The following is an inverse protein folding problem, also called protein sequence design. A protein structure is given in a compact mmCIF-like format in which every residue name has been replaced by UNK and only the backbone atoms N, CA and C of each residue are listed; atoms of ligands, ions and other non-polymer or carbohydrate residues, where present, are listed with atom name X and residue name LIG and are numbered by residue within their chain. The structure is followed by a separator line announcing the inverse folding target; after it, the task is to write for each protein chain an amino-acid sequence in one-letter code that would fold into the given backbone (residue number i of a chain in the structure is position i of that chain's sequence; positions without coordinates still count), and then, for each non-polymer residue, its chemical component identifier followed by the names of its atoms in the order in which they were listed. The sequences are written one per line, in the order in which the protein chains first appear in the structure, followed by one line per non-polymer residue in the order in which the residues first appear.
data_IF_833421080646
#
_entry.id   IF_833421080646
#
_cell.length_a   1.000
_cell.length_b   1.000
_cell.length_c   1.000
_cell.angle_alpha   90.00
_cell.angle_beta   90.00
_cell.angle_gamma   90.00
#
_symmetry.space_group_name_H-M   'P 1'
#
loop_
_entity.id
_entity.type
_entity.pdbx_description
1 polymer ?
#
# COMPACT_ATOMS: atom_id res chain seq x y z
N UNK A 1 -19.10 2.21 -11.76
CA UNK A 1 -20.05 1.83 -11.36
C UNK A 1 -20.86 1.42 -10.32
N UNK A 2 -20.30 -0.03 -9.52
CA UNK A 2 -20.62 -0.53 -8.78
C UNK A 2 -19.94 0.26 -7.62
N UNK A 3 -18.57 0.68 -7.17
CA UNK A 3 -18.21 1.16 -6.26
C UNK A 3 -19.02 2.38 -5.52
N UNK A 4 -19.55 3.14 -6.67
CA UNK A 4 -20.85 4.42 -6.40
C UNK A 4 -22.20 3.68 -5.84
N UNK A 5 -22.24 2.87 -6.31
CA UNK A 5 -23.70 2.10 -5.74
C UNK A 5 -23.70 1.29 -4.27
N UNK A 6 -22.53 1.21 -4.38
CA UNK A 6 -22.20 0.00 -2.71
C UNK A 6 -21.23 1.10 -1.92
N UNK A 7 -21.28 2.49 -2.05
CA UNK A 7 -20.70 3.09 -1.03
C UNK A 7 -21.71 4.56 -0.69
N UNK A 8 -23.03 4.52 -1.96
CA UNK A 8 -23.37 5.29 -1.65
C UNK A 8 -22.95 6.60 -2.62
N UNK A 9 -22.37 6.70 -2.52
CA UNK A 9 -20.72 8.23 -2.70
C UNK A 9 -20.90 8.05 -4.40
N UNK A 10 -21.80 9.18 -4.90
CA UNK A 10 -21.86 9.46 -5.89
C UNK A 10 -20.43 9.82 -6.92
N UNK A 11 -19.82 10.55 -5.86
CA UNK A 11 -18.39 11.92 -5.96
C UNK A 11 -17.15 10.90 -5.69
N UNK A 12 -17.06 9.55 -5.74
CA UNK A 12 -15.94 8.82 -5.19
C UNK A 12 -14.74 9.47 -6.29
N UNK A 13 -15.32 9.61 -7.59
CA UNK A 13 -13.88 10.11 -8.44
C UNK A 13 -13.67 11.84 -8.07
N UNK A 14 -14.43 12.09 -7.23
CA UNK A 14 -13.13 13.52 -6.36
C UNK A 14 -12.67 13.43 -5.60
N UNK A 15 -12.80 12.44 -4.57
CA UNK A 15 -11.83 11.70 -3.61
C UNK A 15 -10.37 10.62 -4.03
N UNK A 16 -10.40 10.37 -5.41
CA UNK A 16 -9.60 9.37 -6.15
C UNK A 16 -9.05 10.05 -7.11
N UNK A 17 -7.52 9.68 -7.48
CA UNK A 17 -7.29 9.60 -9.09
C UNK A 17 -7.80 9.15 -9.91
N UNK A 18 -9.37 8.71 -9.76
CA UNK A 18 -9.64 7.73 -10.47
C UNK A 18 -10.09 8.67 -11.99
N UNK A 19 -10.09 9.93 -12.23
CA UNK A 19 -10.53 10.83 -13.03
C UNK A 19 -9.08 11.24 -14.34
N UNK A 20 -8.33 10.21 -13.70
CA UNK A 20 -6.77 10.36 -14.57
C UNK A 20 -6.23 9.37 -14.63
N UNK A 21 -6.69 7.84 -14.52
CA UNK A 21 -6.53 6.62 -14.54
C UNK A 21 -6.15 6.18 -16.44
N UNK A 22 -6.57 7.11 -17.24
CA UNK A 22 -6.26 6.89 -19.16
C UNK A 22 -4.68 7.18 -19.29
N UNK A 23 -4.11 8.23 -18.36
CA UNK A 23 -2.89 8.37 -18.82
C UNK A 23 -1.80 7.39 -17.90
N UNK A 24 -2.13 6.75 -16.78
CA UNK A 24 -1.04 6.17 -16.23
C UNK A 24 -1.50 4.47 -16.60
N UNK A 25 -0.27 3.87 -16.20
CA UNK A 25 -0.41 2.30 -16.26
C UNK A 25 -1.33 1.78 -15.66
N UNK A 26 -1.98 0.84 -16.24
CA UNK A 26 -3.11 0.07 -15.00
C UNK A 26 -3.18 -0.30 -13.91
N UNK A 27 -1.84 -0.76 -13.54
CA UNK A 27 -1.51 -1.17 -12.01
C UNK A 27 -1.40 0.34 -11.38
N UNK A 28 -1.24 1.41 -11.57
CA UNK A 28 -0.98 2.30 -10.42
C UNK A 28 0.25 2.42 -9.81
N UNK A 29 1.08 2.05 -10.73
CA UNK A 29 1.95 2.07 -9.95
C UNK A 29 3.28 3.53 -9.76
N UNK A 30 3.64 3.15 -8.73
CA UNK A 30 4.42 4.74 -8.25
C UNK A 30 2.97 5.88 -8.00
N UNK A 31 1.74 5.42 -7.98
CA UNK A 31 0.77 6.84 -7.55
C UNK A 31 0.68 6.79 -5.93
N UNK A 32 0.72 5.57 -5.64
CA UNK A 32 0.22 6.04 -4.10
C UNK A 32 1.46 5.16 -2.83
N UNK A 33 1.53 5.50 -1.54
CA UNK A 33 2.30 5.32 -0.49
C UNK A 33 2.05 3.77 -0.44
N UNK A 34 2.92 3.16 -0.14
CA UNK A 34 2.30 1.78 0.58
C UNK A 34 1.78 1.61 1.95
N UNK A 35 2.41 2.65 2.83
CA UNK A 35 1.97 3.03 4.06
C UNK A 35 1.45 4.56 4.00
N UNK A 36 0.55 4.88 5.64
CA UNK A 36 -0.36 6.13 5.37
C UNK A 36 0.72 7.06 5.77
N UNK A 37 0.45 8.22 5.45
CA UNK A 37 1.62 9.37 5.33
C UNK A 37 0.27 10.65 6.37
N UNK A 38 0.94 11.35 6.51
CA UNK A 38 0.35 12.46 6.95
C UNK A 38 1.18 13.71 7.87
N UNK A 39 0.80 14.40 7.89
CA UNK A 39 1.18 15.64 8.61
C UNK A 39 1.03 15.80 9.85
N UNK A 40 2.18 15.82 11.31
CA UNK A 40 1.81 15.67 12.13
C UNK A 40 1.35 17.01 12.98
N UNK A 41 1.40 18.33 12.07
CA UNK A 41 1.36 19.78 12.32
C UNK A 41 -0.04 19.83 12.61
N UNK A 42 -0.83 19.31 10.92
CA UNK A 42 -2.43 19.35 10.64
C UNK A 42 -3.03 18.68 12.00
N UNK A 43 -2.68 17.11 11.94
CA UNK A 43 -3.70 16.58 12.77
C UNK A 43 -3.42 17.63 14.27
N UNK A 44 -2.12 17.91 15.21
CA UNK A 44 -2.20 18.21 16.21
C UNK A 44 -3.39 19.60 16.11
N UNK A 45 -3.13 20.56 14.99
CA UNK A 45 -4.22 21.43 15.12
C UNK A 45 -5.57 21.37 14.75
N UNK A 46 -5.53 20.13 13.71
CA UNK A 46 -7.36 19.88 13.79
C UNK A 46 -7.78 19.03 15.74
N UNK A 47 -6.87 18.79 16.33
CA UNK A 47 -6.79 18.22 17.35
C UNK A 47 -7.20 19.48 18.52
N UNK A 48 -6.58 20.39 18.39
CA UNK A 48 -6.58 21.50 19.26
C UNK A 48 -7.45 22.26 18.86
N UNK A 49 -8.21 22.66 17.51
CA UNK A 49 -8.88 23.25 17.25
C UNK A 49 -10.39 22.81 17.15
N UNK A 50 -10.80 21.45 17.56
CA UNK A 50 -11.79 20.32 17.48
C UNK A 50 -12.12 20.19 16.12
N UNK A 51 -11.25 20.48 15.39
CA UNK A 51 -11.73 19.70 14.17
C UNK A 51 -11.38 18.60 13.54
N UNK A 52 -12.15 17.98 12.73
CA UNK A 52 -12.17 16.38 12.15
C UNK A 52 -10.93 16.68 11.31
N UNK A 53 -10.04 15.68 12.26
CA UNK A 53 -9.10 14.96 11.29
C UNK A 53 -9.03 14.35 10.07
N UNK A 54 -8.79 14.85 8.30
CA UNK A 54 -8.59 14.21 7.60
C UNK A 54 -7.87 13.74 6.94
N UNK A 55 -7.87 12.62 6.50
CA UNK A 55 -6.39 12.37 5.50
C UNK A 55 -6.41 12.59 4.37
N UNK A 56 -6.11 13.61 3.71
CA UNK A 56 -5.88 14.24 2.31
C UNK A 56 -5.76 13.05 1.31
N UNK A 57 -5.86 12.98 0.26
CA UNK A 57 -5.85 12.34 -1.11
C UNK A 57 -4.04 12.98 -1.61
N UNK A 58 -4.01 14.19 -1.32
CA UNK A 58 -2.57 14.84 -1.69
C UNK A 58 -1.96 13.97 -0.75
N UNK A 59 -1.57 13.37 0.49
CA UNK A 59 -0.61 12.58 1.43
C UNK A 59 -0.64 11.21 0.75
N UNK A 60 -1.72 10.70 0.00
CA UNK A 60 -1.62 9.11 0.01
C UNK A 60 -0.59 8.93 -1.65
N UNK A 61 -0.41 10.43 -2.34
CA UNK A 61 0.48 10.19 -3.20
C UNK A 61 1.91 9.84 -3.16
N UNK A 62 2.46 9.34 -3.45
CA UNK A 62 3.75 8.73 -3.28
C UNK A 62 4.36 9.68 -3.71
N UNK A 63 4.72 10.99 -4.50
CA UNK A 63 5.50 11.46 -4.78
C UNK A 63 5.51 12.79 -3.97
N UNK A 64 4.55 12.98 -3.28
CA UNK A 64 4.27 13.97 -2.78
C UNK A 64 5.23 13.69 -0.83
N UNK A 65 6.02 14.40 -0.80
CA UNK A 65 6.94 14.15 0.59
C UNK A 65 6.56 14.68 1.82
N UNK A 66 5.98 16.17 1.50
CA UNK A 66 5.96 16.94 1.99
C UNK A 66 4.57 17.65 2.14
N UNK A 67 4.08 18.16 3.56
CA UNK A 67 2.59 19.20 3.61
C UNK A 67 2.48 20.43 2.74
N UNK A 68 1.56 20.64 2.13
CA UNK A 68 1.42 21.51 1.38
C UNK A 68 1.01 22.85 2.82
N UNK A 69 0.16 23.13 3.85
CA UNK A 69 0.26 24.24 4.82
C UNK A 69 1.43 23.88 5.90
N UNK A 70 1.99 23.10 6.35
CA UNK A 70 2.79 23.30 6.55
C UNK A 70 4.52 23.37 6.25
N UNK A 71 4.24 22.86 5.54
CA UNK A 71 5.82 22.30 4.27
C UNK A 71 6.85 21.56 5.47
N UNK A 72 6.51 21.03 6.54
CA UNK A 72 7.37 19.95 6.87
C UNK A 72 6.99 18.49 6.43
N UNK A 73 8.03 17.32 6.30
CA UNK A 73 7.83 16.18 5.87
C UNK A 73 6.77 15.36 6.50
N UNK A 74 6.59 14.70 5.85
CA UNK A 74 4.95 13.77 5.95
C UNK A 74 5.62 12.30 6.43
N UNK A 75 5.10 12.30 7.95
CA UNK A 75 5.50 10.69 8.40
C UNK A 75 4.58 10.10 8.09
N UNK A 76 5.34 9.03 7.95
CA UNK A 76 4.53 7.10 8.20
C UNK A 76 4.57 6.19 9.34
N UNK A 77 5.20 6.95 10.46
CA UNK A 77 5.66 6.26 12.26
C UNK A 77 5.12 7.27 12.94
N UNK A 78 4.44 6.35 14.25
CA UNK A 78 4.31 6.54 15.31
C UNK A 78 5.43 7.22 16.19
N UNK A 79 5.61 8.69 16.53
CA UNK A 79 6.41 9.19 17.47
C UNK A 79 6.72 8.12 18.89
N UNK A 80 5.82 7.96 19.30
CA UNK A 80 5.94 7.19 20.25
C UNK A 80 6.22 6.00 20.73
N UNK A 81 6.12 5.16 19.69
CA UNK A 81 6.13 3.55 19.39
C UNK A 81 7.17 2.97 18.17
N UNK A 82 6.92 3.79 17.08
CA UNK A 82 7.91 3.71 15.93
C UNK A 82 6.51 2.94 14.92
N UNK A 83 5.76 2.62 15.31
CA UNK A 83 5.05 1.30 14.61
C UNK A 83 4.69 2.61 13.34
N UNK A 84 4.46 1.96 11.83
CA UNK A 84 4.39 2.17 10.57
C UNK A 84 2.48 2.11 11.05
N UNK A 85 2.17 2.94 9.56
CA UNK A 85 0.31 3.22 9.95
C UNK A 85 0.07 2.60 8.74
N UNK A 86 -1.20 1.73 8.46
CA UNK A 86 -1.73 0.72 7.54
C UNK A 86 -2.50 2.11 6.54
N UNK A 87 -2.43 2.28 5.38
CA UNK A 87 -3.34 3.21 4.52
C UNK A 87 -4.36 2.94 4.86
N UNK A 88 -5.47 1.84 5.48
CA UNK A 88 -6.56 1.47 5.72
C UNK A 88 -6.86 0.87 6.93
N UNK A 89 -7.38 1.48 7.64
CA UNK A 89 -7.29 1.22 9.52
C UNK A 89 -8.66 0.46 9.59
N UNK A 90 -8.58 -0.50 10.40
CA UNK A 90 -10.13 -1.10 10.91
C UNK A 90 -10.70 -0.51 11.71
N UNK A 91 -9.82 0.51 12.28
CA UNK A 91 -10.61 1.52 13.30
C UNK A 91 -10.56 3.35 12.23
N UNK A 92 -12.07 3.81 12.42
CA UNK A 92 -11.83 5.47 11.94
C UNK A 92 -11.34 6.08 12.44
N UNK A 93 -10.36 6.07 13.66
CA UNK A 93 -9.17 6.70 14.27
C UNK A 93 -8.49 7.63 13.73
N UNK A 94 -8.69 8.81 12.82
CA UNK A 94 -7.71 8.92 12.13
C UNK A 94 -7.54 10.15 13.23
N UNK A 95 -5.86 10.15 13.05
CA UNK A 95 -5.05 11.07 14.07
C UNK A 95 -4.49 10.18 15.12
N UNK A 96 -4.82 8.84 15.57
CA UNK A 96 -4.40 7.89 16.45
C UNK A 96 -3.45 7.01 15.58
N UNK A 97 -2.35 6.63 16.57
CA UNK A 97 -1.65 5.27 15.96
C UNK A 97 -2.49 3.79 16.32
N UNK A 98 -2.92 3.19 15.32
CA UNK A 98 -3.63 1.66 15.55
C UNK A 98 -2.61 0.68 16.38
N UNK A 99 -1.18 1.14 17.14
CA UNK A 99 -1.05 -0.22 17.13
C UNK A 99 -0.96 0.24 19.03
N UNK A 100 -0.41 1.81 19.45
CA UNK A 100 -0.42 2.23 20.48
C UNK A 100 -1.73 3.07 20.81
N UNK A 101 -2.21 3.59 20.28
CA UNK A 101 -3.89 4.78 20.18
C UNK A 101 -3.06 6.03 20.52
N UNK A 102 -1.77 6.24 20.51
CA UNK A 102 -1.29 7.65 21.00
C UNK A 102 -1.72 8.45 19.97
N UNK A 103 -1.80 9.63 19.68
CA UNK A 103 -1.94 10.77 18.71
C UNK A 103 -1.09 10.85 18.22
N UNK A 104 -1.17 10.66 16.61
CA UNK A 104 -0.01 10.95 15.41
C UNK A 104 0.06 12.62 15.06
N UNK A 105 -0.72 13.71 15.82
CA UNK A 105 -0.46 14.93 16.14
C UNK A 105 0.89 15.46 16.98
N UNK A 106 1.96 16.41 16.68
CA UNK A 106 2.52 17.06 17.52
C UNK A 106 3.03 18.18 16.52
N UNK A 107 3.81 19.34 17.14
CA UNK A 107 4.26 20.46 16.99
C UNK A 107 5.73 20.17 16.32
N UNK A 108 5.87 20.04 15.14
CA UNK A 108 7.21 19.62 14.43
C UNK A 108 8.16 20.64 14.97
N UNK A 109 7.77 21.91 15.33
CA UNK A 109 8.87 22.90 16.26
C UNK A 109 9.74 23.84 14.84
N UNK A 110 10.33 24.90 15.08
CA UNK A 110 10.86 25.15 13.97
C UNK A 110 12.08 24.82 13.66
N UNK A 111 13.09 23.74 14.50
CA UNK A 111 13.90 22.98 14.18
C UNK A 111 14.25 21.54 13.41
N UNK A 112 12.44 21.29 13.31
CA UNK A 112 12.64 20.25 12.46
C UNK A 112 12.37 20.63 11.05
N UNK A 113 12.65 21.70 10.66
CA UNK A 113 12.59 22.39 9.27
C UNK A 113 13.51 22.00 8.53
N UNK A 114 13.13 20.71 7.83
CA UNK A 114 13.28 20.61 6.52
C UNK A 114 12.84 20.90 5.37
N UNK A 115 12.34 21.68 5.11
CA UNK A 115 11.70 22.62 3.68
C UNK A 115 11.98 21.80 2.28
N UNK A 116 10.88 21.73 1.66
CA UNK A 116 10.75 21.31 0.27
C UNK A 116 11.80 21.77 -0.78
N UNK A 117 12.71 21.34 -1.06
CA UNK A 117 13.30 21.49 -2.34
C UNK A 117 12.74 21.62 -3.67
N UNK A 118 13.53 22.35 -4.35
CA UNK A 118 12.62 22.93 -5.81
C UNK A 118 11.72 21.80 -6.11
N UNK A 119 12.30 20.57 -6.62
CA UNK A 119 11.47 19.36 -7.48
C UNK A 119 10.83 18.96 -6.18
N UNK A 120 10.69 18.92 -4.91
CA UNK A 120 9.93 18.11 -3.98
C UNK A 120 8.27 19.93 -4.01
N UNK A 121 8.73 21.08 -4.52
CA UNK A 121 7.80 21.99 -4.24
C UNK A 121 7.20 21.89 -5.58
N UNK A 122 7.72 21.36 -6.42
CA UNK A 122 7.43 21.27 -8.04
C UNK A 122 6.23 20.54 -7.96
N UNK A 123 6.68 19.10 -7.81
CA UNK A 123 5.86 17.95 -7.31
C UNK A 123 4.50 18.37 -6.58
N UNK A 124 4.76 18.98 -5.49
CA UNK A 124 3.35 19.34 -4.95
C UNK A 124 2.12 20.22 -5.08
N UNK A 125 3.09 21.25 -5.95
CA UNK A 125 2.05 21.84 -6.72
C UNK A 125 1.72 21.62 -7.81
N UNK A 126 2.42 20.52 -8.52
CA UNK A 126 1.87 19.66 -9.87
C UNK A 126 0.32 18.72 -8.89
N UNK A 127 0.72 17.91 -7.89
CA UNK A 127 -0.04 16.94 -7.85
C UNK A 127 -1.42 17.80 -7.56
N UNK A 128 -1.31 18.96 -6.55
CA UNK A 128 -2.13 19.48 -5.81
C UNK A 128 -3.38 20.76 -7.27
N UNK A 129 -2.53 21.06 -8.10
CA UNK A 129 -3.32 21.07 -9.67
C UNK A 129 -3.96 20.65 -10.26
N UNK A 130 -3.37 19.17 -10.43
CA UNK A 130 -4.33 17.94 -10.83
C UNK A 130 -5.11 17.65 -9.89
N UNK A 131 -5.20 17.86 -8.57
CA UNK A 131 -6.59 17.67 -7.61
C UNK A 131 -7.67 18.73 -7.63
N UNK A 132 -7.73 19.75 -7.93
CA UNK A 132 -8.24 20.55 -8.11
C UNK A 132 -9.11 20.57 -9.60
N UNK A 133 -8.75 19.97 -10.46
CA UNK A 133 -9.20 20.13 -11.96
C UNK A 133 -10.69 19.35 -11.47
N UNK A 134 -11.49 19.38 -12.61
CA UNK A 134 -12.81 18.84 -12.57
C UNK A 134 -12.55 17.27 -13.41
N UNK A 135 -13.70 16.40 -12.88
CA UNK A 135 -13.02 15.25 -13.09
C UNK A 135 -13.67 15.25 -14.62
N UNK A 136 -14.00 15.51 -15.25
CA UNK A 136 -14.41 15.27 -16.57
C UNK A 136 -13.20 16.28 -17.34
N UNK A 137 -12.93 17.35 -17.03
CA UNK A 137 -11.44 18.13 -17.61
C UNK A 137 -10.47 17.22 -17.42
N UNK A 138 -10.26 16.72 -16.40
CA UNK A 138 -9.50 15.84 -16.20
C UNK A 138 -9.31 14.42 -16.91
N UNK A 139 -10.69 14.06 -17.14
CA UNK A 139 -10.56 13.23 -17.79
C UNK A 139 -10.61 13.19 -19.66
N UNK A 140 -10.75 13.93 -20.01
CA UNK A 140 -10.40 14.58 -21.33
C UNK A 140 -8.83 14.68 -21.75
N UNK A 141 -8.29 15.53 -20.41
CA UNK A 141 -6.48 15.99 -20.49
C UNK A 141 -5.91 14.48 -20.34
N UNK A 142 -6.71 13.58 -19.69
CA UNK A 142 -5.20 12.63 -19.40
C UNK A 142 -5.66 11.06 -19.66
N UNK A 143 -5.32 10.95 -21.41
CA UNK A 143 -5.48 9.90 -21.93
C UNK A 143 -4.23 10.08 -22.67
N UNK A 144 -3.64 8.62 -22.87
CA UNK A 144 -2.34 8.19 -23.31
C UNK A 144 -2.45 8.74 -25.16
N UNK A 145 -3.39 9.26 -26.03
CA UNK A 145 -3.29 9.89 -26.64
C UNK A 145 -2.99 11.57 -26.93
N UNK A 146 -3.62 11.87 -25.67
CA UNK A 146 -3.39 13.36 -25.77
C UNK A 146 -1.59 13.58 -24.98
N UNK A 147 -1.25 12.56 -24.15
CA UNK A 147 0.31 12.93 -23.52
C UNK A 147 0.91 12.31 -24.75
N UNK A 148 0.87 11.22 -25.83
CA UNK A 148 1.59 10.79 -26.67
C UNK A 148 1.79 12.56 -27.92
N UNK A 149 0.63 13.15 -28.04
CA UNK A 149 0.64 14.35 -28.56
C UNK A 149 1.38 15.53 -28.57
N UNK A 150 1.15 15.45 -26.72
CA UNK A 150 1.93 16.13 -26.23
C UNK A 150 3.60 16.11 -26.50
N UNK A 151 3.91 14.99 -25.84
CA UNK A 151 5.57 14.20 -26.17
C UNK A 151 5.99 14.54 -27.64
N UNK A 152 5.39 14.33 -28.76
CA UNK A 152 5.76 14.62 -29.98
C UNK A 152 5.93 16.50 -30.46
N UNK A 153 4.79 16.92 -29.90
CA UNK A 153 4.87 18.04 -30.07
C UNK A 153 6.45 19.19 -28.95
N UNK A 154 6.73 18.56 -27.81
CA UNK A 154 7.74 18.98 -26.97
C UNK A 154 9.00 18.59 -27.91
N UNK A 155 8.76 17.04 -28.15
CA UNK A 155 10.32 16.52 -29.25
C UNK A 155 10.32 17.39 -30.54
N UNK A 156 9.18 18.19 -31.49
CA UNK A 156 9.43 19.16 -32.74
C UNK A 156 9.86 20.24 -32.25
N UNK A 157 9.28 20.93 -31.11
CA UNK A 157 9.92 21.90 -30.49
C UNK A 157 11.30 21.87 -30.39
N UNK A 158 11.69 20.61 -29.70
CA UNK A 158 13.69 20.51 -29.62
C UNK A 158 14.25 19.78 -30.45
N UNK A 159 15.19 20.34 -30.74
CA UNK A 159 16.43 20.19 -31.70
C UNK A 159 15.89 19.00 -32.47
N UNK A 160 14.95 18.81 -33.38
CA UNK A 160 14.35 18.56 -34.45
C UNK A 160 13.68 17.30 -34.46
N UNK A 161 13.01 16.79 -33.42
CA UNK A 161 11.90 15.87 -33.17
C UNK A 161 12.40 14.57 -32.76
N UNK A 162 13.77 15.18 -32.44
CA UNK A 162 14.08 13.58 -31.54
C UNK A 162 14.48 13.48 -30.29
N UNK A 163 13.48 11.86 -30.38
CA UNK A 163 12.94 11.53 -28.78
C UNK A 163 13.86 11.45 -28.00
N UNK A 164 15.72 10.76 -28.65
CA UNK A 164 16.50 10.33 -28.34
C UNK A 164 16.95 11.42 -27.39
N UNK A 165 17.24 12.97 -28.91
CA UNK A 165 17.91 13.99 -28.19
C UNK A 165 17.62 14.08 -27.03
N UNK A 166 16.15 14.69 -26.75
CA UNK A 166 14.85 15.10 -25.86
C UNK A 166 15.33 14.26 -24.40
N UNK A 167 15.30 12.79 -24.76
CA UNK A 167 15.92 11.49 -23.66
C UNK A 167 17.35 11.94 -23.19
N UNK A 168 18.34 12.57 -23.79
CA UNK A 168 19.56 12.65 -23.34
C UNK A 168 19.31 14.35 -22.16
N UNK A 169 18.92 14.94 -23.36
CA UNK A 169 18.49 17.01 -22.49
C UNK A 169 18.06 16.49 -20.81
N UNK A 170 17.07 15.73 -21.00
CA UNK A 170 16.11 15.67 -19.61
C UNK A 170 16.79 14.71 -18.88
N UNK A 171 17.54 14.03 -19.07
CA UNK A 171 18.15 12.75 -18.65
C UNK A 171 17.19 11.76 -18.29
N UNK A 172 16.08 11.53 -18.76
CA UNK A 172 15.62 10.33 -19.47
C UNK A 172 15.83 9.35 -20.49
N UNK A 173 15.63 7.81 -20.48
CA UNK A 173 15.77 7.24 -21.49
C UNK A 173 14.95 7.35 -22.93
N UNK A 174 15.70 7.37 -23.95
CA UNK A 174 15.05 8.01 -24.82
C UNK A 174 14.11 7.02 -25.37
N UNK A 175 13.98 5.70 -25.37
CA UNK A 175 13.42 4.38 -25.49
C UNK A 175 11.82 4.84 -24.66
N UNK A 176 12.28 4.61 -23.47
CA UNK A 176 10.61 5.50 -22.83
C UNK A 176 9.91 6.02 -23.29
N UNK A 177 10.48 7.32 -23.41
CA UNK A 177 9.84 8.16 -24.31
C UNK A 177 9.31 7.42 -25.56
N UNK A 178 10.05 7.07 -26.24
CA UNK A 178 9.61 6.99 -27.59
C UNK A 178 8.40 5.45 -27.41
N UNK A 179 7.84 4.92 -26.14
CA UNK A 179 7.53 3.76 -25.87
C UNK A 179 6.28 4.51 -25.63
N UNK A 180 6.02 5.66 -24.91
CA UNK A 180 5.29 6.60 -24.48
C UNK A 180 4.49 7.39 -25.89
N UNK A 181 5.20 7.66 -26.81
CA UNK A 181 4.99 8.49 -28.02
C UNK A 181 4.39 7.75 -28.67
N UNK A 182 4.21 6.51 -29.29
CA UNK A 182 4.02 5.75 -29.61
C UNK A 182 2.62 4.85 -29.13
N UNK A 183 2.67 5.03 -27.66
CA UNK A 183 1.34 4.64 -26.84
C UNK A 183 1.96 3.10 -26.86
N UNK A 184 3.14 2.31 -26.82
CA UNK A 184 3.23 0.92 -25.92
C UNK A 184 2.76 0.84 -24.83
N UNK A 185 3.26 1.98 -24.36
CA UNK A 185 3.23 1.44 -22.85
C UNK A 185 2.66 3.50 -22.25
N UNK A 186 2.28 3.46 -21.13
CA UNK A 186 1.67 4.29 -20.31
C UNK A 186 2.57 4.58 -19.00
N UNK A 187 3.15 5.77 -18.90
CA UNK A 187 3.37 6.27 -17.95
C UNK A 187 3.51 5.55 -16.53
N UNK A 188 4.28 5.32 -15.54
CA UNK A 188 4.38 5.41 -14.05
C UNK A 188 3.63 6.70 -13.42
N UNK A 189 3.50 6.97 -12.67
CA UNK A 189 3.03 8.20 -11.62
C UNK A 189 3.68 8.72 -11.96
N UNK A 190 4.84 8.30 -10.60
CA UNK A 190 6.35 9.59 -10.66
C UNK A 190 6.96 9.50 -12.04
N UNK A 191 7.47 8.37 -12.42
CA UNK A 191 8.07 9.15 -13.93
C UNK A 191 7.22 9.85 -14.83
N UNK A 192 6.37 10.21 -14.66
CA UNK A 192 5.23 11.04 -15.49
C UNK A 192 5.61 12.53 -15.12
N UNK A 193 5.32 12.83 -13.75
CA UNK A 193 5.64 13.86 -13.02
C UNK A 193 7.08 13.96 -12.93
N UNK A 194 8.33 13.53 -12.82
CA UNK A 194 9.57 13.73 -13.60
C UNK A 194 9.64 14.56 -14.57
N UNK A 195 9.26 13.83 -15.53
CA UNK A 195 9.59 14.63 -16.33
C UNK A 195 8.78 15.55 -17.07
N UNK A 196 7.42 16.47 -16.69
CA UNK A 196 7.08 17.49 -15.92
C UNK A 196 7.98 18.32 -15.47
N UNK A 197 8.62 17.87 -14.49
CA UNK A 197 9.93 18.74 -13.56
C UNK A 197 10.59 19.14 -14.70
N UNK A 198 11.53 18.19 -15.24
CA UNK A 198 12.43 18.23 -16.53
C UNK A 198 12.14 19.17 -17.23
N UNK A 199 10.71 19.35 -17.79
CA UNK A 199 10.32 20.35 -18.94
C UNK A 199 10.15 21.18 -18.28
N UNK A 200 9.97 21.68 -16.86
CA UNK A 200 9.39 22.67 -15.96
C UNK A 200 8.12 23.36 -16.31
N UNK A 201 7.28 22.13 -16.93
CA UNK A 201 5.62 22.41 -17.01
C UNK A 201 4.69 21.65 -16.13
N UNK A 202 4.14 22.28 -15.11
CA UNK A 202 3.14 21.20 -14.53
C UNK A 202 2.38 19.90 -15.29
N UNK A 203 2.07 19.05 -14.88
CA UNK A 203 0.96 18.29 -15.81
C UNK A 203 0.34 18.69 -16.49
N UNK A 204 -1.15 19.55 -15.71
CA UNK A 204 -2.19 20.19 -16.26
C UNK A 204 -1.88 21.52 -17.50
N UNK A 205 -1.07 21.83 -17.11
CA UNK A 205 -0.51 23.08 -17.92
C UNK A 205 0.03 22.17 -19.32
N UNK A 206 1.01 21.44 -19.04
CA UNK A 206 1.19 20.38 -20.40
C UNK A 206 0.08 19.97 -20.98
N UNK A 207 -0.29 19.18 -20.18
CA UNK A 207 -1.61 18.16 -21.28
C UNK A 207 -2.17 19.25 -21.62
N UNK A 208 -3.04 20.37 -21.10
CA UNK A 208 -3.91 21.15 -21.77
C UNK A 208 -3.15 22.25 -23.11
N UNK A 209 -1.91 22.11 -23.26
CA UNK A 209 -1.09 22.79 -24.41
C UNK A 209 -0.86 23.79 -24.02
N UNK A 210 -1.04 24.74 -22.28
CA UNK A 210 -1.00 26.12 -22.20
C UNK A 210 0.30 26.57 -21.86
N UNK A 211 1.34 25.35 -21.95
CA UNK A 211 2.76 25.48 -21.28
C UNK A 211 3.79 25.26 -22.75
N UNK A 212 3.09 25.89 -23.56
CA UNK A 212 4.15 25.65 -24.73
C UNK A 212 4.55 27.35 -25.79
N UNK A 213 4.06 28.43 -24.71
CA UNK A 213 4.31 29.59 -25.17
C UNK A 213 5.86 30.15 -25.62
N UNK A 214 6.43 29.05 -24.73
CA UNK A 214 8.12 29.66 -24.69
C UNK A 214 8.80 27.84 -24.66
N UNK A 215 9.99 27.96 -25.55
CA UNK A 215 10.70 26.80 -25.13
C UNK A 215 11.12 26.39 -23.95
N UNK A 216 11.00 24.80 -23.93
CA UNK A 216 10.88 24.24 -22.04
C UNK A 216 12.31 24.80 -21.77
N UNK A 217 12.27 24.99 -20.74
CA UNK A 217 13.37 25.34 -19.68
C UNK A 217 13.59 23.79 -18.68
N UNK A 218 14.83 23.10 -19.75
CA UNK A 218 15.05 21.78 -19.69
C UNK A 218 16.36 21.99 -18.42
N UNK A 219 15.33 21.08 -17.23
CA UNK A 219 16.19 21.06 -16.35
C UNK A 219 16.99 19.71 -16.16
N UNK A 220 18.54 19.81 -16.59
CA UNK A 220 19.04 18.65 -16.21
C UNK A 220 19.65 17.91 -14.89
N UNK A 221 19.72 16.64 -14.99
CA UNK A 221 20.03 15.90 -13.38
C UNK A 221 20.40 14.54 -13.33
N UNK A 222 20.38 13.83 -12.53
CA UNK A 222 21.10 12.58 -12.17
C UNK A 222 19.74 12.00 -13.04
N UNK A 223 20.90 10.89 -13.65
CA UNK A 223 19.52 9.72 -14.90
C UNK A 223 18.93 9.24 -13.40
N UNK A 224 17.75 8.65 -13.80
CA UNK A 224 17.03 7.73 -12.77
C UNK A 224 18.38 6.64 -12.37
N UNK A 225 18.27 6.10 -11.39
CA UNK A 225 18.93 5.08 -11.30
C UNK A 225 18.96 4.06 -12.62
N UNK A 226 19.85 3.61 -12.70
CA UNK A 226 19.40 2.41 -14.14
C UNK A 226 19.17 1.45 -12.87
N UNK A 227 17.46 0.38 -13.42
CA UNK A 227 17.55 -0.21 -12.45
C UNK A 227 18.93 -1.51 -12.73
N UNK A 228 19.07 -2.08 -11.58
CA UNK A 228 19.98 -3.08 -11.64
C UNK A 228 19.32 -4.36 -12.61
N UNK A 229 20.34 -4.14 -13.76
CA UNK A 229 19.84 -5.31 -14.89
C UNK A 229 20.29 -7.13 -14.21
N UNK A 230 19.54 -7.71 -12.84
CA UNK A 230 19.05 -9.11 -12.67
C UNK A 230 19.42 -10.02 -14.03
N UNK A 231 20.77 -10.25 -13.87
CA UNK A 231 21.44 -11.21 -15.21
C UNK A 231 21.86 -12.64 -13.92
N UNK A 232 21.10 -13.79 -14.27
CA UNK A 232 21.42 -14.89 -13.67
C UNK A 232 21.94 -15.49 -15.13
N UNK A 233 23.36 -16.25 -14.92
CA UNK A 233 23.73 -17.38 -15.79
C UNK A 233 22.82 -18.57 -16.02
N UNK A 234 22.75 -19.31 -17.21
CA UNK A 234 22.24 -20.46 -17.15
C UNK A 234 22.27 -21.35 -15.75
N UNK A 235 23.73 -21.36 -16.15
CA UNK A 235 23.62 -22.39 -14.33
C UNK A 235 23.14 -21.88 -13.34
N UNK A 236 22.95 -20.80 -12.89
CA UNK A 236 22.05 -20.38 -12.07
C UNK A 236 21.01 -19.97 -12.02
N UNK A 237 20.44 -20.48 -13.23
CA UNK A 237 18.80 -20.43 -13.61
C UNK A 237 18.34 -21.82 -13.28
N UNK A 238 19.16 -22.72 -13.70
CA UNK A 238 19.21 -24.37 -13.56
C UNK A 238 18.92 -24.60 -11.68
N UNK A 239 20.04 -23.92 -11.25
CA UNK A 239 20.32 -23.90 -9.48
C UNK A 239 19.28 -23.51 -9.26
N UNK A 240 18.05 -22.31 -9.24
CA UNK A 240 17.73 -21.76 -8.90
C UNK A 240 15.85 -22.32 -9.44
N UNK A 241 15.92 -23.03 -10.27
CA UNK A 241 14.88 -23.73 -10.54
C UNK A 241 14.82 -25.22 -10.17
N UNK A 242 15.93 -25.88 -9.67
CA UNK A 242 16.41 -27.40 -9.22
C UNK A 242 15.47 -26.85 -7.37
N UNK A 243 16.40 -25.77 -7.01
CA UNK A 243 15.57 -25.24 -5.14
C UNK A 243 14.49 -25.18 -5.06
N UNK A 244 13.32 -24.62 -6.50
CA UNK A 244 12.37 -24.54 -6.23
C UNK A 244 11.42 -25.61 -6.48
N UNK A 245 12.22 -26.67 -7.28
CA UNK A 245 11.30 -27.70 -6.76
C UNK A 245 11.41 -28.55 -5.46
N UNK A 246 12.76 -28.70 -5.35
CA UNK A 246 12.80 -29.00 -4.13
C UNK A 246 11.56 -28.50 -2.74
N UNK A 247 12.12 -27.27 -2.92
CA UNK A 247 10.76 -26.45 -2.18
C UNK A 247 9.32 -26.41 -1.82
N UNK A 248 8.96 -27.20 -3.24
CA UNK A 248 7.65 -27.44 -3.51
C UNK A 248 7.46 -28.95 -3.19
N UNK A 249 8.51 -29.69 -2.85
CA UNK A 249 8.27 -31.02 -1.88
C UNK A 249 7.95 -31.17 -1.09
N UNK A 250 8.66 -30.05 -0.09
CA UNK A 250 8.57 -29.62 1.25
C UNK A 250 7.14 -29.04 1.76
N UNK A 251 6.39 -29.94 2.57
CA UNK A 251 5.17 -29.82 3.01
C UNK A 251 5.23 -28.09 4.64
N UNK A 252 6.29 -28.86 4.98
CA UNK A 252 6.95 -27.58 6.08
C UNK A 252 7.43 -26.85 6.18
N UNK A 253 7.60 -25.69 4.71
CA UNK A 253 8.52 -25.34 4.30
C UNK A 253 7.41 -23.79 3.58
N UNK A 254 7.97 -22.45 3.46
CA UNK A 254 6.83 -21.46 3.06
C UNK A 254 8.10 -20.46 2.11
N UNK A 255 8.10 -20.45 1.34
CA UNK A 255 9.13 -19.28 0.75
C UNK A 255 8.22 -18.29 -0.20
N UNK A 256 8.57 -17.00 0.10
CA UNK A 256 7.27 -15.73 -0.56
C UNK A 256 8.37 -15.54 -2.17
N UNK A 257 7.88 -15.87 -3.09
CA UNK A 257 8.75 -15.50 -4.59
C UNK A 257 9.17 -14.36 -4.19
N UNK A 258 8.76 -12.92 -3.83
CA UNK A 258 9.53 -11.72 -3.80
C UNK A 258 10.52 -11.99 -2.33
N UNK A 259 10.34 -12.33 -1.56
CA UNK A 259 11.67 -13.47 -0.94
C UNK A 259 12.71 -13.54 -1.25
N UNK A 260 12.29 -15.18 -1.70
CA UNK A 260 13.27 -15.77 -2.89
C UNK A 260 13.81 -15.39 -4.11
N UNK A 261 13.05 -14.70 -4.67
CA UNK A 261 13.72 -13.22 -5.81
C UNK A 261 15.07 -12.86 -4.72
N UNK A 262 15.03 -12.04 -3.75
CA UNK A 262 15.83 -11.19 -3.16
C UNK A 262 16.82 -11.88 -2.70
N UNK A 263 16.89 -13.19 -2.02
CA UNK A 263 17.52 -14.35 -1.45
C UNK A 263 18.85 -14.59 -2.64
N UNK A 264 18.03 -15.00 -3.96
CA UNK A 264 18.97 -14.97 -5.42
C UNK A 264 19.61 -13.85 -6.14
N UNK A 265 19.38 -12.50 -5.24
CA UNK A 265 19.61 -11.28 -5.96
C UNK A 265 19.47 -10.94 -7.16
N UNK A 266 17.94 -11.62 -7.52
CA UNK A 266 17.17 -11.15 -8.82
C UNK A 266 15.71 -10.58 -8.69
N UNK A 267 15.49 -10.44 -9.74
CA UNK A 267 13.46 -9.91 -9.51
C UNK A 267 12.74 -10.85 -9.20
N UNK A 268 11.38 -11.01 -9.07
CA UNK A 268 10.01 -11.62 -9.83
C UNK A 268 9.81 -11.70 -10.61
N UNK A 269 10.26 -10.27 -11.76
CA UNK A 269 9.82 -10.20 -13.06
C UNK A 269 10.36 -11.23 -13.62
N UNK A 270 12.15 -11.07 -13.58
CA UNK A 270 12.92 -11.78 -14.23
C UNK A 270 13.16 -13.41 -14.39
N UNK A 271 12.84 -13.67 -12.89
CA UNK A 271 12.29 -14.99 -12.61
C UNK A 271 11.15 -15.63 -13.19
N UNK A 272 10.47 -15.31 -13.27
CA UNK A 272 8.60 -15.38 -14.09
C UNK A 272 9.16 -15.52 -15.90
N UNK A 273 10.17 -14.98 -15.97
CA UNK A 273 10.53 -14.38 -17.54
C UNK A 273 11.47 -15.67 -17.54
N UNK A 274 12.13 -16.11 -16.95
CA UNK A 274 13.01 -16.94 -17.69
C UNK A 274 12.74 -18.93 -17.22
N UNK A 275 12.22 -19.00 -15.88
CA UNK A 275 11.39 -19.66 -15.27
C UNK A 275 10.45 -19.68 -14.99
N UNK A 276 8.78 -19.75 -15.92
CA UNK A 276 7.74 -19.14 -15.80
C UNK A 276 7.06 -20.66 -14.85
N UNK A 277 7.52 -21.52 -15.28
CA UNK A 277 6.61 -22.98 -14.97
C UNK A 277 7.33 -23.23 -13.12
N UNK A 278 8.63 -23.27 -13.28
CA UNK A 278 8.93 -23.43 -11.96
C UNK A 278 8.46 -22.48 -10.82
N UNK A 279 8.09 -21.07 -11.86
CA UNK A 279 8.01 -19.79 -10.98
C UNK A 279 6.15 -20.40 -10.20
N UNK A 280 5.22 -20.73 -11.41
CA UNK A 280 4.32 -21.59 -10.95
C UNK A 280 3.67 -22.19 -9.81
N UNK A 281 4.60 -23.08 -10.09
CA UNK A 281 4.62 -24.05 -9.16
C UNK A 281 4.93 -24.27 -7.62
N UNK A 282 5.62 -23.02 -7.50
CA UNK A 282 5.90 -22.14 -6.10
C UNK A 282 4.66 -21.52 -5.69
N UNK A 283 4.48 -20.92 -6.75
CA UNK A 283 2.83 -19.80 -5.98
C UNK A 283 1.68 -20.98 -5.82
N UNK A 284 1.64 -22.52 -6.53
CA UNK A 284 0.46 -23.23 -6.33
C UNK A 284 0.78 -23.80 -4.81
N UNK A 285 1.83 -23.78 -4.51
CA UNK A 285 2.09 -24.49 -3.22
C UNK A 285 1.95 -23.96 -2.27
N UNK A 286 2.40 -22.32 -2.25
CA UNK A 286 1.84 -21.37 -1.63
C UNK A 286 0.49 -21.42 -1.00
N UNK A 287 -0.16 -21.11 -1.88
CA UNK A 287 -1.45 -21.45 -1.73
C UNK A 287 -1.60 -22.47 -0.78
N UNK A 288 -1.06 -23.63 -1.34
CA UNK A 288 -1.63 -24.90 -0.54
C UNK A 288 -0.94 -25.26 0.90
N UNK A 289 0.25 -25.10 1.31
CA UNK A 289 0.81 -24.83 2.64
C UNK A 289 0.09 -23.82 3.22
N UNK A 290 -0.38 -22.63 2.65
CA UNK A 290 -1.23 -21.82 3.71
C UNK A 290 -2.70 -21.98 3.72
N UNK A 291 -3.72 -22.59 2.87
CA UNK A 291 -4.47 -23.20 3.51
C UNK A 291 -4.01 -24.67 4.69
N UNK A 292 -3.53 -25.19 4.46
CA UNK A 292 -3.09 -26.23 4.95
C UNK A 292 -2.64 -25.77 7.08
N UNK A 293 -1.69 -24.90 6.79
CA UNK A 293 -1.44 -24.01 7.74
C UNK A 293 -2.63 -23.27 8.92
N UNK A 294 -3.56 -23.04 7.68
CA UNK A 294 -4.58 -22.10 8.64
C UNK A 294 -5.56 -22.74 8.80
N UNK A 295 -5.90 -24.43 8.43
CA UNK A 295 -6.42 -25.42 9.06
C UNK A 295 -6.17 -26.12 10.23
N UNK A 296 -4.77 -26.17 10.38
CA UNK A 296 -3.68 -26.39 11.43
C UNK A 296 -3.97 -25.42 12.43
N UNK A 297 -3.82 -24.58 12.12
CA UNK A 297 -3.98 -23.20 13.30
C UNK A 297 -5.35 -22.74 13.96
N UNK A 298 -6.10 -23.41 13.28
CA UNK A 298 -7.85 -23.26 13.63
C UNK A 298 -8.00 -24.32 14.43
N UNK A 299 -7.59 -25.37 14.25
CA UNK A 299 -7.42 -26.44 14.82
C UNK A 299 -6.98 -26.19 16.49
N UNK A 300 -5.66 -26.11 16.54
CA UNK A 300 -5.20 -25.64 17.62
C UNK A 300 -5.88 -24.30 18.28
N UNK A 301 -6.54 -23.71 18.14
CA UNK A 301 -6.79 -22.67 18.28
C UNK A 301 -8.47 -22.73 19.41
N UNK A 302 -8.86 -23.52 18.70
CA UNK A 302 -10.36 -24.25 18.84
C UNK A 302 -10.05 -25.50 20.36
N UNK A 303 -8.52 -25.69 20.42
CA UNK A 303 -8.27 -26.64 20.86
C UNK A 303 -7.74 -25.73 22.45
N UNK A 304 -7.15 -25.02 21.99
CA UNK A 304 -6.48 -23.94 23.30
C UNK A 304 -8.07 -23.54 23.98
N UNK A 305 -9.37 -22.74 22.70
CA UNK A 305 -10.10 -22.27 23.39
C UNK A 305 -10.93 -23.04 24.17
N UNK A 306 -11.22 -24.23 23.91
CA UNK A 306 -11.62 -25.54 24.71
C UNK A 306 -11.47 -25.12 26.22
N UNK A 307 -10.10 -25.88 26.15
CA UNK A 307 -9.07 -25.69 27.45
C UNK A 307 -9.07 -24.62 28.35
N UNK A 308 -9.16 -23.47 27.64
CA UNK A 308 -8.95 -22.15 28.47
C UNK A 308 -10.64 -22.30 29.27
N UNK A 309 -11.60 -22.29 28.68
CA UNK A 309 -12.92 -22.51 29.18
C UNK A 309 -12.83 -23.09 30.14
N UNK A 310 -12.55 -24.56 30.15
CA UNK A 310 -12.72 -25.53 30.81
C UNK A 310 -12.37 -25.35 32.23
N UNK A 311 -10.80 -24.87 32.57
CA UNK A 311 -10.18 -24.39 33.63
C UNK A 311 -10.78 -23.17 34.16
N UNK A 312 -11.47 -22.09 32.57
CA UNK A 312 -11.89 -21.26 33.69
C UNK A 312 -13.17 -21.23 34.76
N UNK A 313 -14.28 -22.30 34.02
CA UNK A 313 -15.46 -22.92 34.81
C UNK A 313 -14.75 -23.54 36.17
N UNK A 314 -13.77 -24.70 35.78
CA UNK A 314 -13.59 -25.08 37.08
C UNK A 314 -12.73 -24.25 38.42
N UNK A 315 -12.34 -23.11 37.63
CA UNK A 315 -11.80 -22.15 39.04
C UNK A 315 -13.02 -21.40 39.51
N UNK A 316 -14.03 -20.72 38.37
CA UNK A 316 -15.15 -20.09 38.32
C UNK A 316 -16.24 -20.41 38.05
N UNK A 317 -17.38 -20.43 38.72
CA UNK A 317 -18.46 -21.04 37.81
C UNK A 317 -18.99 -19.68 37.26
N UNK A 318 -18.74 -18.76 37.82
CA UNK A 318 -19.32 -17.17 36.80
C UNK A 318 -18.72 -16.43 36.77
N UNK A 319 -18.67 -15.66 35.84
CA UNK A 319 -17.63 -14.87 35.56
C UNK A 319 -17.88 -13.96 34.11
N UNK A 320 -17.22 -12.51 33.98
CA UNK A 320 -17.84 -11.53 33.73
C UNK A 320 -16.71 -11.70 31.75
N UNK A 321 -17.34 -11.30 30.95
CA UNK A 321 -16.74 -11.81 29.68
C UNK A 321 -15.26 -11.15 29.31
N UNK A 322 -14.88 -10.43 30.27
CA UNK A 322 -13.34 -9.61 30.46
C UNK A 322 -12.81 -10.50 30.55
N UNK A 323 -12.92 -11.48 32.27
CA UNK A 323 -12.22 -12.57 32.28
C UNK A 323 -12.48 -13.53 31.15
N UNK A 324 -12.95 -14.10 30.60
CA UNK A 324 -12.97 -15.10 29.60
C UNK A 324 -12.35 -14.85 28.29
N UNK A 325 -11.96 -13.49 27.88
CA UNK A 325 -11.09 -13.11 27.36
C UNK A 325 -9.53 -12.86 27.81
N UNK A 326 -9.31 -12.30 28.72
CA UNK A 326 -8.10 -13.01 29.12
C UNK A 326 -7.44 -14.41 29.70
N UNK A 327 -8.46 -15.26 30.02
CA UNK A 327 -8.00 -16.46 29.75
C UNK A 327 -7.64 -17.01 28.55
N UNK A 328 -8.04 -16.83 27.56
CA UNK A 328 -8.61 -17.02 26.08
C UNK A 328 -6.72 -16.15 25.65
N UNK A 329 -6.52 -15.04 26.19
CA UNK A 329 -4.98 -14.68 25.83
C UNK A 329 -3.85 -15.43 26.58
N UNK A 330 -4.10 -15.31 27.71
CA UNK A 330 -3.16 -16.23 28.75
C UNK A 330 -3.12 -17.59 28.07
N UNK A 331 -4.01 -18.25 27.35
CA UNK A 331 -3.51 -20.10 26.34
C UNK A 331 -3.25 -19.26 24.75
N UNK A 332 -3.00 -18.31 24.41
CA UNK A 332 -2.41 -18.17 23.33
C UNK A 332 -3.11 -17.48 22.24
N UNK A 333 -4.54 -17.86 22.56
CA UNK A 333 -5.33 -17.08 21.27
C UNK A 333 -5.89 -15.96 21.89
N UNK A 334 -7.35 -15.51 21.23
CA UNK A 334 -7.97 -14.20 21.36
C UNK A 334 -9.51 -14.30 20.77
N UNK A 335 -9.77 -13.73 21.47
CA UNK A 335 -11.63 -13.37 21.42
C UNK A 335 -12.10 -12.53 20.58
N UNK A 336 -11.19 -11.59 19.63
CA UNK A 336 -11.47 -10.99 18.71
C UNK A 336 -11.62 -11.94 16.97
N UNK A 337 -10.70 -13.05 17.36
CA UNK A 337 -10.96 -14.13 16.23
C UNK A 337 -12.70 -14.31 16.65
N UNK A 338 -13.24 -14.22 15.09
CA UNK A 338 -14.65 -14.79 15.39
C UNK A 338 -15.11 -16.28 15.59
N UNK A 339 -13.66 -17.15 15.38
CA UNK A 339 -14.28 -18.65 14.91
C UNK A 339 -13.75 -18.95 16.45
N UNK A 340 -12.66 -18.39 17.77
CA UNK A 340 -12.66 -19.16 19.06
C UNK A 340 -13.71 -18.57 19.80
N UNK A 341 -14.21 -16.78 19.49
CA UNK A 341 -14.98 -16.88 20.12
C UNK A 341 -16.46 -17.70 20.00
N UNK A 342 -16.75 -17.84 18.66
CA UNK A 342 -17.88 -19.26 18.26
C UNK A 342 -18.13 -20.31 19.51
N UNK A 343 -16.30 -20.51 19.44
CA UNK A 343 -16.04 -21.74 20.29
C UNK A 343 -15.75 -21.89 21.36
N UNK A 344 -15.52 -20.99 21.85
CA UNK A 344 -15.29 -20.50 23.60
C UNK A 344 -16.70 -20.14 23.83
N UNK A 345 -17.79 -19.89 23.65
CA UNK A 345 -19.28 -19.47 23.46
C UNK A 345 -19.78 -21.12 23.71
N UNK A 346 -20.03 -21.94 22.81
CA UNK A 346 -20.59 -23.38 22.37
C UNK A 346 -20.21 -24.03 23.76
N UNK A 347 -18.48 -24.06 24.03
CA UNK A 347 -17.97 -25.12 24.94
C UNK A 347 -18.48 -24.24 26.57
N UNK A 348 -18.29 -23.03 26.67
CA UNK A 348 -18.98 -22.70 27.82
C UNK A 348 -20.49 -23.07 28.17
N UNK A 349 -21.49 -23.01 27.13
CA UNK A 349 -22.88 -23.16 27.14
C UNK A 349 -22.63 -25.11 27.49
N UNK A 350 -21.63 -25.77 27.32
CA UNK A 350 -21.61 -27.58 27.38
C UNK A 350 -21.33 -27.67 29.12
N UNK A 351 -19.80 -26.92 28.94
CA UNK A 351 -19.55 -27.27 30.48
C UNK A 351 -20.61 -26.64 31.33
N UNK A 352 -21.54 -25.58 31.12
CA UNK A 352 -22.66 -25.38 32.37
C UNK A 352 -23.68 -26.39 32.22
N UNK A 353 -23.90 -26.51 31.64
CA UNK A 353 -24.90 -28.09 31.52
C UNK A 353 -24.22 -28.90 31.69
N UNK A 354 -23.32 -29.33 31.96
CA UNK A 354 -22.70 -30.74 32.54
C UNK A 354 -22.40 -30.30 33.97
N UNK A 355 -22.35 -28.78 34.92
CA UNK A 355 -22.44 -28.65 35.77
C UNK A 355 -23.11 -28.63 36.55
N UNK A 356 -24.83 -28.56 35.76
CA UNK A 356 -26.00 -28.19 36.23
C UNK A 356 -26.65 -29.68 36.79
N UNK A 357 -26.34 -30.57 35.57
CA UNK A 357 -26.96 -31.81 35.78
C UNK A 357 -25.89 -32.51 36.61
N UNK A 358 -24.53 -32.43 37.04
CA UNK A 358 -23.77 -33.11 38.06
C UNK A 358 -23.75 -32.18 39.56
N UNK A 359 -24.63 -30.99 39.85
CA UNK A 359 -25.42 -30.48 40.61
C UNK A 359 -26.69 -31.09 41.17
N UNK A 360 -27.41 -31.30 40.31
CA UNK A 360 -28.55 -31.79 40.18
C UNK A 360 -28.74 -33.78 40.37
N UNK A 361 -27.78 -34.42 40.11
CA UNK A 361 -27.52 -35.79 40.00
C UNK A 361 -26.90 -35.81 41.98
N UNK A 362 -26.10 -34.84 42.18
CA UNK A 362 -25.67 -34.70 43.83
C UNK A 362 -26.77 -34.54 44.85
N UNK A 363 -27.70 -33.58 44.34
CA UNK A 363 -29.11 -33.39 44.95
C UNK A 363 -29.98 -34.44 45.29
N UNK A 364 -29.94 -35.29 44.43
CA UNK A 364 -31.00 -36.95 44.45
C UNK A 364 -30.59 -37.81 45.04
N UNK A 365 -28.99 -37.95 45.06
CA UNK A 365 -27.78 -39.08 46.22
C UNK A 365 -28.20 -39.00 47.12
N UNK A 366 -28.20 -37.73 47.73
CA UNK A 366 -28.54 -37.88 49.34
C UNK A 366 -30.06 -37.58 49.39
#
# INVERSE_FOLDING_TARGET
AALKRLTLNKQLDRATFLSWRGLFDGKGAGLLHKTRKWCPDCVAEASESARPITSLLLWACASVTHCHIHLCPLEDACAKCGAGQFPLAESAAYGRCQACGATLGWRSGLLSANPPDERQQFVLRSVLQMLEQRPDSSRALATSQVWSRVLREVADAHKGGSMKALGRDIHIDGSVLRDWAHQYKRPRFDTFVEVCYRLGTKPVDLLSGRGYQDAPSLKPGSLPLSRPTFKLSAEQLMAVETEIDELVTRTDSYCNLTEFAAQKGTSVGHLMYQIPDACKKLLAHRVQVRAARAVALRELNEKLARSAVRQLVQTMSQFPRRRLAEALLDAGTCIRNPHVRQVAFEELEIVRKEAEERRLQAKYSD
#
